data_IF_784492245452
#
_entry.id   IF_784492245452
#
_cell.length_a   1.000
_cell.length_b   1.000
_cell.length_c   1.000
_cell.angle_alpha   90.00
_cell.angle_beta   90.00
_cell.angle_gamma   90.00
#
_symmetry.space_group_name_H-M   'P 1'
#
loop_
_entity.id
_entity.type
_entity.pdbx_description
1 polymer ?
#
# COMPACT_ATOMS: atom_id res chain seq x y z
N UNK A 1 -4.86 13.25 -10.45
CA UNK A 1 -5.04 13.04 -9.42
C UNK A 1 -4.37 11.21 -8.74
N UNK A 2 -3.97 11.68 -7.87
CA UNK A 2 -3.49 10.50 -7.34
C UNK A 2 -4.67 9.35 -6.44
N UNK A 3 -4.26 8.25 -6.71
CA UNK A 3 -5.09 7.18 -6.58
C UNK A 3 -4.37 6.71 -5.18
N UNK A 4 -5.11 6.45 -4.00
CA UNK A 4 -4.56 6.13 -2.27
C UNK A 4 -5.79 5.00 -2.32
N UNK A 5 -5.02 3.70 -1.18
CA UNK A 5 -5.43 2.54 -0.45
C UNK A 5 -5.90 2.63 0.82
N UNK A 6 -7.03 2.86 0.77
CA UNK A 6 -7.71 3.38 2.44
C UNK A 6 -7.28 1.67 3.38
N UNK A 7 -6.80 2.77 4.58
CA UNK A 7 -6.48 1.63 5.48
C UNK A 7 -7.64 1.50 6.85
N UNK A 8 -8.22 2.58 6.70
CA UNK A 8 -9.93 2.44 7.31
C UNK A 8 -11.48 3.22 6.99
N UNK A 9 -12.60 2.67 6.85
CA UNK A 9 -13.36 3.38 6.45
C UNK A 9 -12.98 4.76 6.30
N UNK A 10 -13.57 5.72 5.10
CA UNK A 10 -14.01 6.94 4.99
C UNK A 10 -15.16 7.03 3.85
N UNK A 11 -16.04 7.92 3.84
CA UNK A 11 -16.85 8.05 2.64
C UNK A 11 -17.72 7.03 2.11
N UNK A 12 -18.28 5.88 2.70
CA UNK A 12 -18.61 5.20 2.66
C UNK A 12 -17.66 3.60 1.40
N UNK A 13 -16.38 3.90 1.89
CA UNK A 13 -15.95 2.86 1.23
C UNK A 13 -15.07 2.26 2.53
N UNK A 14 -14.40 0.93 2.07
CA UNK A 14 -14.12 -0.02 3.34
C UNK A 14 -12.55 0.44 3.22
N UNK A 15 -11.68 -0.42 4.29
CA UNK A 15 -10.31 -0.78 4.26
C UNK A 15 -9.86 -1.72 3.46
N UNK A 16 -8.96 -0.96 2.14
CA UNK A 16 -8.68 -2.07 1.38
C UNK A 16 -8.80 -1.49 0.00
N UNK A 17 -10.22 -0.31 0.12
CA UNK A 17 -10.65 0.41 -1.56
C UNK A 17 -9.39 1.10 -2.22
N UNK A 18 -9.33 1.04 -2.98
CA UNK A 18 -8.29 1.75 -3.96
C UNK A 18 -9.61 3.11 -4.34
N UNK A 19 -9.60 4.35 -4.07
CA UNK A 19 -9.98 5.19 -4.15
C UNK A 19 -9.10 6.63 -4.93
N UNK A 20 -9.81 7.06 -6.22
CA UNK A 20 -8.94 8.70 -6.70
C UNK A 20 -9.38 10.00 -6.08
N UNK A 21 -8.36 10.26 -5.90
CA UNK A 21 -9.05 11.67 -4.82
C UNK A 21 -8.07 12.88 -5.49
N UNK A 22 -8.39 13.85 -5.54
CA UNK A 22 -7.05 15.40 -5.12
C UNK A 22 -5.94 15.15 -4.51
N UNK A 23 -5.15 15.88 -4.85
CA UNK A 23 -3.96 16.09 -3.67
C UNK A 23 -4.01 16.48 -2.41
N UNK A 24 -5.37 17.47 -2.43
CA UNK A 24 -5.58 17.78 -1.25
C UNK A 24 -5.91 16.71 -0.12
N UNK A 25 -6.34 15.99 -0.13
CA UNK A 25 -7.56 15.15 -0.11
C UNK A 25 -6.48 13.70 0.09
N UNK A 26 -5.55 13.47 -0.86
CA UNK A 26 -4.79 12.30 -0.41
C UNK A 26 -3.36 12.89 0.78
N UNK A 27 -3.32 14.16 0.67
CA UNK A 27 -2.67 14.45 2.02
C UNK A 27 -3.18 14.66 2.90
N UNK A 28 -4.39 14.94 3.37
CA UNK A 28 -5.32 15.08 4.49
C UNK A 28 -5.83 13.48 5.06
N UNK A 29 -5.99 12.61 3.74
CA UNK A 29 -5.92 11.35 4.73
C UNK A 29 -4.97 10.43 4.64
N UNK A 30 -3.32 11.03 4.51
CA UNK A 30 -2.30 10.29 4.47
C UNK A 30 -2.35 9.28 5.74
N UNK A 31 -2.90 9.90 7.02
CA UNK A 31 -2.92 8.79 8.11
C UNK A 31 -3.46 7.49 7.99
N UNK A 32 -5.06 7.84 7.23
CA UNK A 32 -5.71 6.87 7.01
C UNK A 32 -5.38 5.96 5.34
N UNK A 33 -4.63 5.83 4.73
CA UNK A 33 -4.31 5.57 3.45
C UNK A 33 -3.13 5.74 3.29
N UNK A 34 -2.71 4.43 2.20
CA UNK A 34 -1.29 4.78 1.79
C UNK A 34 -1.19 5.28 -0.13
N UNK A 35 -0.54 5.22 -0.42
CA UNK A 35 -0.51 5.41 -2.20
C UNK A 35 -0.48 4.16 -2.48
N UNK A 36 -1.71 4.25 -3.50
CA UNK A 36 -2.05 2.63 -4.31
C UNK A 36 -0.92 2.20 -5.33
N UNK A 37 -0.20 3.09 -5.54
CA UNK A 37 1.20 2.97 -6.78
C UNK A 37 2.02 1.83 -5.92
N UNK A 38 2.17 2.37 -4.37
CA UNK A 38 3.50 1.59 -3.65
C UNK A 38 2.64 0.78 -3.58
N UNK A 39 1.70 0.05 -3.58
CA UNK A 39 0.76 -1.87 -3.64
C UNK A 39 0.74 -2.31 -4.75
N UNK A 40 2.09 -1.92 -4.92
CA UNK A 40 2.62 -3.11 -6.43
C UNK A 40 3.89 -3.76 -5.67
N UNK A 41 3.39 -5.30 -5.05
CA UNK A 41 4.54 -5.95 -4.24
C UNK A 41 5.24 -6.20 -5.35
N UNK A 42 6.43 -5.34 -5.17
CA UNK A 42 7.96 -5.77 -5.55
C UNK A 42 7.93 -7.14 -5.07
N UNK A 43 8.14 -8.29 -5.40
CA UNK A 43 8.20 -9.59 -5.16
C UNK A 43 9.66 -9.55 -4.14
N UNK A 44 9.97 -9.89 -2.96
CA UNK A 44 10.54 -9.87 -1.96
C UNK A 44 11.74 -10.05 -3.20
N UNK A 45 13.02 -9.73 -3.23
CA UNK A 45 14.26 -9.95 -3.73
C UNK A 45 14.81 -11.08 -2.94
N UNK A 46 14.03 -11.71 -2.58
CA UNK A 46 15.08 -13.22 -2.14
C UNK A 46 15.41 -14.07 -2.93
N UNK A 47 16.87 -13.67 -3.50
CA UNK A 47 17.73 -14.21 -4.14
C UNK A 47 18.85 -14.19 -3.30
N UNK A 48 18.79 -14.76 -1.96
CA UNK A 48 19.36 -15.78 -1.84
C UNK A 48 19.62 -17.19 -0.80
N UNK A 49 18.73 -17.65 -1.18
CA UNK A 49 18.84 -19.45 -0.83
C UNK A 49 20.25 -19.67 -0.43
N UNK A 50 20.54 -20.39 0.27
CA UNK A 50 21.86 -21.47 0.02
C UNK A 50 23.25 -21.45 1.11
N UNK A 51 23.07 -21.55 2.32
CA UNK A 51 24.11 -22.23 2.62
C UNK A 51 23.88 -22.82 4.38
N UNK A 52 23.69 -23.69 3.73
CA UNK A 52 23.20 -25.12 4.77
C UNK A 52 23.62 -24.88 5.98
N UNK A 53 22.46 -25.64 6.24
CA UNK A 53 22.46 -26.31 8.22
C UNK A 53 23.15 -28.00 7.90
N UNK A 54 24.03 -27.99 9.35
CA UNK A 54 24.13 -29.18 9.54
C UNK A 54 25.67 -29.98 8.90
N UNK A 55 26.71 -30.11 9.86
CA UNK A 55 27.29 -31.46 10.83
C UNK A 55 28.37 -30.15 11.78
#
# INVERSE_FOLDING_TARGET
MPEIRLTYWWNGHVPGDVVDVDETTARTLSVISVPASESEPEPPKDKKSAKKSDD
#
